data_IF_195993030159
#
_entry.id   IF_195993030159
#
_cell.length_a   1.000
_cell.length_b   1.000
_cell.length_c   1.000
_cell.angle_alpha   90.00
_cell.angle_beta   90.00
_cell.angle_gamma   90.00
#
_symmetry.space_group_name_H-M   'P 1'
#
loop_
_entity.id
_entity.type
_entity.pdbx_description
1 polymer ?
#
# COMPACT_ATOMS: atom_id res chain seq x y z
N UNK A 1 4.61 -4.13 6.87
CA UNK A 1 5.42 -2.95 6.75
C UNK A 1 6.52 -3.60 6.99
N UNK A 2 7.45 -3.30 5.68
CA UNK A 2 8.86 -3.83 5.48
C UNK A 2 9.47 -2.81 6.02
N UNK A 3 10.18 -3.09 7.45
CA UNK A 3 11.07 -1.96 7.97
C UNK A 3 11.98 -1.38 7.08
N UNK A 4 12.24 -0.08 6.92
CA UNK A 4 13.30 0.67 5.79
C UNK A 4 14.69 -0.23 6.69
N UNK A 5 15.04 -1.40 5.95
CA UNK A 5 16.48 -1.34 6.10
C UNK A 5 17.26 -0.41 5.57
N UNK A 6 18.05 -0.52 6.76
CA UNK A 6 18.72 1.18 7.00
C UNK A 6 19.08 1.58 5.50
N UNK A 7 18.81 2.70 4.88
CA UNK A 7 18.72 3.41 3.90
C UNK A 7 20.15 3.28 2.88
N UNK A 8 20.11 2.92 1.78
CA UNK A 8 21.33 2.88 0.86
C UNK A 8 21.08 4.70 0.58
N UNK A 9 21.98 4.97 1.01
CA UNK A 9 21.92 6.93 0.93
C UNK A 9 22.50 6.78 -0.56
N UNK A 10 22.99 5.65 -1.22
CA UNK A 10 23.20 6.56 -2.53
C UNK A 10 22.71 7.39 -3.31
N UNK A 11 21.79 7.66 -3.11
CA UNK A 11 21.09 9.00 -3.72
C UNK A 11 21.00 10.33 -3.29
N UNK A 12 22.79 10.27 -2.37
CA UNK A 12 22.79 11.84 -1.75
C UNK A 12 24.49 12.23 -2.91
N UNK A 13 24.92 10.90 -3.76
CA UNK A 13 25.72 10.65 -3.75
C UNK A 13 25.62 11.19 -5.70
N UNK A 14 24.49 11.51 -6.29
CA UNK A 14 23.86 11.42 -7.39
C UNK A 14 24.03 13.46 -7.90
N UNK A 15 24.19 13.52 -9.24
CA UNK A 15 24.54 15.01 -9.07
C UNK A 15 23.12 16.16 -9.04
N UNK A 16 22.06 14.92 -8.76
CA UNK A 16 20.86 16.15 -8.21
C UNK A 16 20.34 15.06 -7.01
N UNK A 17 20.76 15.63 -5.58
CA UNK A 17 20.13 14.20 -4.83
C UNK A 17 18.93 14.03 -4.54
N UNK A 18 18.24 15.35 -4.47
CA UNK A 18 16.83 16.10 -4.49
C UNK A 18 15.76 15.10 -5.55
N UNK A 19 16.34 14.99 -6.72
CA UNK A 19 15.62 14.31 -7.97
C UNK A 19 15.76 13.16 -7.63
N UNK A 20 17.36 12.65 -7.30
CA UNK A 20 17.20 10.90 -7.06
C UNK A 20 16.34 10.87 -6.09
N UNK A 21 15.92 11.26 -4.96
CA UNK A 21 15.22 10.61 -3.53
C UNK A 21 13.78 10.90 -4.42
N UNK A 22 13.12 12.24 -4.60
CA UNK A 22 12.20 12.29 -5.62
C UNK A 22 11.69 11.40 -6.08
N UNK A 23 12.62 10.76 -7.28
CA UNK A 23 12.65 9.37 -8.04
C UNK A 23 12.47 8.16 -7.82
N UNK A 24 13.70 8.14 -6.51
CA UNK A 24 13.14 7.01 -5.27
C UNK A 24 11.56 6.64 -4.87
N UNK A 25 11.29 7.90 -4.14
CA UNK A 25 9.97 7.65 -3.58
C UNK A 25 8.98 7.06 -4.22
N UNK A 26 8.90 7.89 -5.57
CA UNK A 26 8.11 7.65 -6.80
C UNK A 26 8.20 5.81 -7.32
N UNK A 27 9.19 5.41 -7.16
CA UNK A 27 9.34 4.34 -7.59
C UNK A 27 8.95 3.58 -6.68
N UNK A 28 8.74 3.72 -5.40
CA UNK A 28 8.34 2.71 -3.88
C UNK A 28 6.86 2.71 -3.95
N UNK A 29 6.11 4.22 -4.33
CA UNK A 29 4.86 4.39 -4.43
C UNK A 29 3.85 3.49 -5.95
N UNK A 30 4.98 3.63 -6.61
CA UNK A 30 4.41 2.68 -8.07
C UNK A 30 4.38 1.22 -7.83
N UNK A 31 5.57 0.63 -6.87
CA UNK A 31 5.16 -1.07 -6.66
C UNK A 31 4.33 -1.11 -5.84
N UNK A 32 4.28 0.04 -4.94
CA UNK A 32 2.93 -0.09 -3.45
C UNK A 32 2.00 0.06 -4.40
N UNK A 33 1.26 0.59 -5.38
CA UNK A 33 0.16 0.81 -6.38
C UNK A 33 -0.22 -0.66 -6.88
N UNK A 34 0.80 -1.36 -7.41
CA UNK A 34 1.31 -2.34 -8.45
C UNK A 34 0.86 -4.21 -7.61
N UNK A 35 1.78 -3.63 -6.54
CA UNK A 35 1.12 -4.69 -5.45
C UNK A 35 -0.36 -4.70 -4.75
N UNK A 36 -0.84 -3.54 -4.46
CA UNK A 36 -2.13 -3.79 -3.74
C UNK A 36 -2.90 -4.13 -4.98
N UNK A 37 -2.81 -3.38 -6.21
CA UNK A 37 -3.71 -4.23 -7.41
C UNK A 37 -3.91 -5.57 -7.33
N UNK A 38 -2.67 -6.48 -7.25
CA UNK A 38 -2.11 -7.75 -7.38
C UNK A 38 -3.48 -8.70 -6.27
N UNK A 39 -2.88 -7.85 -4.82
CA UNK A 39 -3.40 -8.35 -3.82
C UNK A 39 -5.19 -8.22 -4.12
N UNK A 40 -5.76 -7.02 -4.47
CA UNK A 40 -7.01 -7.34 -4.79
C UNK A 40 -7.55 -8.05 -5.67
N UNK A 41 -7.00 -8.46 -6.86
CA UNK A 41 -7.05 -9.10 -7.85
C UNK A 41 -7.55 -10.27 -7.22
N UNK A 42 -5.98 -11.20 -6.86
CA UNK A 42 -5.93 -12.40 -6.24
C UNK A 42 -6.89 -12.58 -5.09
N UNK A 43 -7.21 -11.66 -4.35
CA UNK A 43 -8.66 -11.98 -3.49
C UNK A 43 -9.69 -12.13 -4.01
N UNK A 44 -9.92 -11.22 -5.10
CA UNK A 44 -11.36 -11.32 -5.47
C UNK A 44 -11.31 -12.84 -6.38
N UNK A 45 -10.72 -13.18 -7.01
CA UNK A 45 -10.29 -14.37 -7.69
C UNK A 45 -10.63 -15.65 -7.18
N UNK A 46 -9.75 -15.87 -5.50
CA UNK A 46 -9.32 -16.10 -4.54
C UNK A 46 -11.17 -16.62 -4.22
N UNK A 47 -11.61 -15.53 -3.75
CA UNK A 47 -13.18 -15.43 -3.24
C UNK A 47 -14.13 -16.40 -4.35
N UNK A 48 -14.34 -15.77 -5.64
CA UNK A 48 -14.97 -16.53 -6.72
C UNK A 48 -14.89 -17.54 -6.63
N UNK A 49 -13.50 -18.11 -7.06
CA UNK A 49 -12.88 -19.45 -7.17
C UNK A 49 -13.43 -20.45 -6.30
N UNK A 50 -13.54 -19.85 -4.60
CA UNK A 50 -13.76 -20.96 -3.60
C UNK A 50 -15.40 -21.34 -3.75
N UNK A 51 -15.92 -19.87 -3.84
CA UNK A 51 -17.46 -20.22 -4.29
C UNK A 51 -17.88 -20.88 -4.90
N UNK A 52 -17.40 -20.93 -6.56
CA UNK A 52 -17.17 -21.73 -7.51
C UNK A 52 -17.43 -23.29 -6.80
N UNK A 53 -15.90 -23.57 -6.53
CA UNK A 53 -15.86 -25.13 -5.77
C UNK A 53 -16.60 -25.83 -5.11
N UNK A 54 -17.03 -24.55 -4.40
CA UNK A 54 -18.12 -25.37 -3.18
C UNK A 54 -19.24 -25.91 -3.78
N UNK A 55 -20.35 -25.20 -4.96
CA UNK A 55 -21.20 -25.86 -5.63
C UNK A 55 -20.49 -26.85 -6.42
N UNK A 56 -19.50 -26.60 -6.98
CA UNK A 56 -19.00 -28.74 -7.69
C UNK A 56 -19.12 -29.34 -6.73
N UNK A 57 -18.22 -29.24 -5.28
CA UNK A 57 -18.00 -30.09 -4.03
C UNK A 57 -19.21 -30.59 -3.41
N UNK A 58 -20.54 -29.64 -3.76
CA UNK A 58 -21.83 -30.35 -2.80
C UNK A 58 -21.90 -30.92 -4.05
N UNK A 59 -22.20 -30.45 -5.04
CA UNK A 59 -22.94 -31.94 -6.27
C UNK A 59 -22.39 -33.01 -6.39
N UNK A 60 -21.21 -33.04 -6.27
CA UNK A 60 -20.29 -34.45 -6.38
C UNK A 60 -20.16 -35.19 -4.75
N UNK A 61 -21.05 -34.88 -3.74
CA UNK A 61 -20.73 -35.37 -2.46
C UNK A 61 -19.46 -35.41 -2.40
N UNK A 62 -18.29 -34.64 -2.23
CA UNK A 62 -17.22 -34.91 -1.87
C UNK A 62 -16.91 -35.33 -0.40
N UNK A 63 -15.72 -35.40 -0.42
CA UNK A 63 -15.02 -36.24 0.86
C UNK A 63 -14.87 -34.88 1.75
N UNK A 64 -15.19 -34.92 2.84
CA UNK A 64 -14.99 -33.87 4.30
C UNK A 64 -13.64 -33.36 3.84
N UNK A 65 -12.67 -34.31 3.58
CA UNK A 65 -11.26 -33.21 3.48
C UNK A 65 -11.45 -31.96 2.77
N UNK A 66 -11.65 -32.59 1.81
CA UNK A 66 -11.95 -31.28 0.47
C UNK A 66 -12.96 -30.18 0.78
N UNK A 67 -14.21 -30.73 1.28
CA UNK A 67 -15.46 -29.24 1.67
C UNK A 67 -14.44 -28.74 2.85
N UNK A 68 -13.36 -28.96 3.80
CA UNK A 68 -12.74 -28.34 5.01
C UNK A 68 -11.88 -27.75 4.45
N UNK A 69 -11.02 -28.08 3.36
CA UNK A 69 -10.42 -26.89 3.20
C UNK A 69 -11.00 -25.39 2.28
N UNK A 70 -12.04 -26.19 1.02
CA UNK A 70 -12.72 -25.38 0.58
C UNK A 70 -13.30 -24.06 1.31
N UNK A 71 -14.12 -24.48 2.94
CA UNK A 71 -14.40 -23.75 4.08
C UNK A 71 -13.30 -23.07 4.46
N UNK A 72 -12.52 -23.75 4.90
CA UNK A 72 -11.07 -22.84 5.04
C UNK A 72 -10.63 -21.57 4.33
N UNK A 73 -10.49 -22.06 3.10
CA UNK A 73 -9.98 -21.30 1.95
C UNK A 73 -10.87 -19.86 2.05
N UNK A 74 -12.54 -19.80 2.26
CA UNK A 74 -13.64 -18.69 1.87
C UNK A 74 -13.22 -17.83 3.06
N UNK A 75 -12.75 -18.61 4.34
CA UNK A 75 -12.64 -17.63 5.55
C UNK A 75 -11.26 -16.89 5.37
N UNK A 76 -10.44 -17.54 4.82
CA UNK A 76 -9.05 -17.00 4.55
C UNK A 76 -8.78 -15.56 3.75
N UNK A 77 -9.69 -16.04 2.44
CA UNK A 77 -9.78 -15.19 1.76
C UNK A 77 -10.58 -14.14 2.36
N UNK A 78 -12.03 -14.30 3.11
CA UNK A 78 -12.57 -12.84 3.53
C UNK A 78 -11.88 -12.44 4.76
N UNK A 79 -10.84 -12.84 5.50
CA UNK A 79 -9.93 -12.48 6.70
C UNK A 79 -8.85 -12.14 5.63
N UNK A 80 -8.25 -12.43 4.76
CA UNK A 80 -7.29 -11.73 3.84
C UNK A 80 -7.84 -10.33 3.82
N UNK A 81 -9.29 -10.14 3.16
CA UNK A 81 -9.77 -9.01 3.04
C UNK A 81 -9.41 -7.95 3.49
N UNK A 82 -10.25 -8.56 5.09
CA UNK A 82 -10.52 -7.68 6.29
C UNK A 82 -8.74 -6.98 6.78
N UNK A 83 -8.30 -7.85 6.13
CA UNK A 83 -6.38 -7.50 7.20
C UNK A 83 -6.13 -6.58 6.65
N UNK A 84 -5.96 -6.91 4.87
CA UNK A 84 -4.88 -5.83 3.73
C UNK A 84 -6.02 -4.20 3.41
N UNK A 85 -7.20 -4.32 3.64
CA UNK A 85 -7.82 -3.49 3.65
C UNK A 85 -7.74 -2.58 2.21
N UNK A 86 -7.43 -3.68 0.85
CA UNK A 86 -6.75 -2.76 -0.26
C UNK A 86 -7.17 -1.53 -1.29
N UNK A 87 -8.06 -1.29 -0.85
CA UNK A 87 -8.65 -0.27 -1.26
C UNK A 87 -8.27 0.99 -0.97
N UNK A 88 -8.76 1.50 0.65
CA UNK A 88 -8.10 2.66 0.86
C UNK A 88 -6.49 2.84 1.07
N UNK A 89 -6.32 1.85 1.33
CA UNK A 89 -4.57 2.06 1.11
C UNK A 89 -4.13 2.18 -0.93
N UNK A 90 -4.99 1.47 -1.39
CA UNK A 90 -4.16 2.16 -2.70
C UNK A 90 -4.50 3.01 -3.15
N UNK A 91 -5.61 3.58 -3.28
CA UNK A 91 -6.03 5.53 -3.36
C UNK A 91 -4.96 6.05 -2.73
N UNK A 92 -4.68 5.99 -1.53
CA UNK A 92 -3.60 7.04 -0.55
C UNK A 92 -2.13 6.69 -1.23
N UNK A 93 -1.59 5.91 -1.57
CA UNK A 93 -0.91 5.75 -2.30
C UNK A 93 -0.61 5.88 -4.29
N UNK A 94 -1.84 5.59 -4.57
CA UNK A 94 -1.84 6.31 -6.00
C UNK A 94 -1.93 7.74 -5.88
N UNK A 95 -2.77 8.70 -4.48
CA UNK A 95 -2.62 9.91 -4.51
C UNK A 95 -1.33 10.45 -4.47
N UNK A 96 -0.67 10.01 -3.67
CA UNK A 96 0.67 10.15 -2.97
C UNK A 96 2.14 10.05 -4.50
N UNK A 97 1.78 9.18 -5.06
CA UNK A 97 2.42 8.86 -6.14
C UNK A 97 2.04 9.94 -7.15
N UNK A 98 1.08 10.84 -7.43
CA UNK A 98 0.25 11.30 -8.73
C UNK A 98 1.22 12.24 -8.00
N UNK A 99 0.65 13.08 -6.92
CA UNK A 99 1.43 14.92 -6.25
C UNK A 99 3.15 14.69 -6.68
N UNK A 100 3.60 12.96 -6.32
CA UNK A 100 4.74 13.33 -6.31
C UNK A 100 5.63 13.66 -7.57
N UNK A 101 4.92 12.95 -8.48
CA UNK A 101 5.35 12.76 -10.24
C UNK A 101 4.72 13.91 -10.87
N UNK A 102 3.46 14.79 -10.24
CA UNK A 102 3.85 16.28 -10.72
C UNK A 102 4.45 17.23 -10.53
N UNK A 103 5.10 17.20 -9.50
CA UNK A 103 6.18 17.85 -8.62
C UNK A 103 7.49 17.61 -9.40
N UNK A 104 8.06 16.41 -10.00
CA UNK A 104 8.99 15.72 -10.40
C UNK A 104 8.86 16.23 -11.88
N UNK A 105 7.90 16.31 -12.10
CA UNK A 105 7.50 16.97 -13.87
C UNK A 105 8.02 18.08 -14.05
N UNK A 106 7.37 19.16 -13.10
CA UNK A 106 7.58 20.41 -13.38
C UNK A 106 9.12 20.77 -12.66
N UNK A 107 9.51 20.27 -11.63
CA UNK A 107 10.82 20.22 -11.79
C UNK A 107 11.91 19.77 -12.66
N UNK A 108 11.30 18.85 -13.22
CA UNK A 108 12.42 18.45 -14.31
C UNK A 108 12.12 19.52 -15.92
N UNK A 109 10.95 20.42 -15.63
CA UNK A 109 10.84 21.76 -16.86
C UNK A 109 11.31 22.60 -16.69
N UNK A 110 12.22 22.86 -15.93
CA UNK A 110 12.75 23.63 -15.22
C UNK A 110 14.20 23.33 -16.02
N UNK A 111 15.12 23.72 -16.88
CA UNK A 111 16.77 23.70 -17.47
C UNK A 111 17.28 23.39 -16.14
N UNK A 112 18.47 22.48 -16.29
CA UNK A 112 19.04 22.13 -15.06
C UNK A 112 19.88 23.38 -14.79
N UNK A 113 20.70 23.95 -15.48
CA UNK A 113 21.37 25.55 -15.42
C UNK A 113 20.69 26.16 -14.31
N UNK A 114 18.80 26.34 -14.73
CA UNK A 114 17.89 27.27 -14.36
C UNK A 114 17.08 26.65 -12.79
N UNK A 115 17.49 25.51 -12.58
CA UNK A 115 16.75 24.78 -11.07
C UNK A 115 18.06 25.33 -10.17
N UNK A 116 17.29 26.66 -9.56
CA UNK A 116 17.59 27.56 -8.34
C UNK A 116 17.31 26.92 -7.03
N UNK A 117 17.19 27.74 -6.35
CA UNK A 117 17.18 27.07 -4.84
C UNK A 117 15.47 27.45 -4.87
N UNK A 118 14.56 28.10 -5.36
CA UNK A 118 13.14 28.30 -5.14
C UNK A 118 12.66 26.54 -5.78
N UNK A 119 13.13 26.45 -7.68
CA UNK A 119 13.12 25.01 -7.46
C UNK A 119 12.83 23.82 -7.10
N UNK A 120 14.38 24.16 -6.38
CA UNK A 120 14.39 22.57 -5.38
C UNK A 120 14.12 22.70 -4.16
N UNK A 121 13.48 24.20 -3.36
CA UNK A 121 13.11 23.80 -2.23
C UNK A 121 11.04 23.72 -3.00
N UNK A 122 10.85 24.04 -3.10
CA UNK A 122 9.48 23.63 -4.07
C UNK A 122 9.35 22.03 -4.19
N UNK A 123 9.94 21.35 -4.74
CA UNK A 123 10.10 19.91 -4.53
C UNK A 123 10.51 19.91 -3.48
N UNK A 124 11.04 20.02 -2.48
CA UNK A 124 10.99 19.08 -0.92
C UNK A 124 10.03 19.51 -0.17
N UNK A 125 9.03 20.79 -0.51
CA UNK A 125 7.91 20.79 0.21
C UNK A 125 7.28 19.95 -0.23
N UNK A 126 6.92 19.40 -1.26
CA UNK A 126 5.75 18.24 -1.34
C UNK A 126 6.29 16.90 -1.65
N UNK A 127 7.92 16.84 -1.17
CA UNK A 127 8.39 15.23 -1.00
C UNK A 127 7.69 15.93 0.64
N UNK A 128 8.64 16.52 1.71
CA UNK A 128 7.59 16.27 3.02
C UNK A 128 6.31 16.74 3.29
N UNK A 129 5.59 17.55 2.49
CA UNK A 129 3.92 17.65 2.55
C UNK A 129 3.27 15.83 2.37
N UNK A 130 3.91 14.86 1.50
CA UNK A 130 3.68 13.40 0.88
C UNK A 130 4.01 12.74 2.38
N UNK A 131 4.92 12.86 2.70
CA UNK A 131 5.51 12.38 3.87
C UNK A 131 4.09 12.57 5.48
N UNK A 132 4.45 14.13 5.89
CA UNK A 132 3.38 14.45 6.97
C UNK A 132 1.93 13.96 6.65
N UNK A 133 1.29 14.07 5.38
CA UNK A 133 -0.21 13.16 5.50
C UNK A 133 -0.15 11.70 5.40
N UNK A 134 0.90 10.83 4.99
CA UNK A 134 1.43 9.86 5.02
C UNK A 134 0.92 9.59 6.49
N UNK A 135 2.01 10.11 7.57
CA UNK A 135 1.86 10.09 9.22
C UNK A 135 0.94 10.28 9.40
N UNK A 136 0.33 11.25 8.96
CA UNK A 136 -1.06 11.55 9.89
C UNK A 136 -2.13 10.78 9.45
N UNK A 137 -2.20 10.51 8.39
CA UNK A 137 -3.13 9.28 8.02
C UNK A 137 -2.84 7.97 8.64
N UNK A 138 -1.99 7.65 8.93
CA UNK A 138 -0.87 6.41 9.74
C UNK A 138 -1.74 6.79 11.30
N UNK A 139 -1.31 7.76 11.84
CA UNK A 139 -1.84 8.28 13.19
C UNK A 139 -3.52 7.74 13.19
N UNK A 140 -4.32 8.55 12.33
CA UNK A 140 -5.92 8.67 12.70
C UNK A 140 -6.03 7.23 12.78
N UNK A 141 -5.38 6.46 11.50
CA UNK A 141 -5.34 4.85 11.08
C UNK A 141 -5.57 4.35 12.50
N UNK A 142 -4.33 4.17 13.57
CA UNK A 142 -4.29 3.99 14.76
C UNK A 142 -5.26 4.47 15.93
N UNK A 143 -5.38 5.70 15.92
CA UNK A 143 -6.34 6.25 16.98
C UNK A 143 -7.88 5.59 16.83
N UNK A 144 -8.35 5.02 16.04
CA UNK A 144 -9.40 4.29 15.65
C UNK A 144 -9.26 3.21 15.69
N UNK A 145 -8.56 1.99 16.44
CA UNK A 145 -8.93 0.69 17.05
C UNK A 145 -9.12 1.13 18.72
N UNK A 146 -10.44 0.25 18.69
CA UNK A 146 -10.98 0.69 19.56
C UNK A 146 -10.24 -0.47 20.33
N UNK A 147 -9.48 -0.29 21.73
CA UNK A 147 -9.31 -1.03 22.64
C UNK A 147 -9.97 -2.84 22.59
N UNK A 148 -8.99 -3.77 22.63
CA UNK A 148 -9.89 -4.95 23.27
C UNK A 148 -10.39 -5.05 24.45
N UNK A 149 -11.74 -4.78 24.46
CA UNK A 149 -12.45 -4.88 26.13
C UNK A 149 -11.25 -5.97 26.70
N UNK A 150 -11.54 -5.36 27.90
CA UNK A 150 -10.58 -5.83 29.48
C UNK A 150 -11.69 -6.82 29.30
N UNK A 151 -11.04 -8.29 29.34
CA UNK A 151 -11.64 -9.94 29.84
C UNK A 151 -12.19 -9.65 31.25
N UNK A 152 -13.52 -9.44 31.40
CA UNK A 152 -14.63 -9.32 33.09
C UNK A 152 -14.02 -10.53 33.38
N UNK A 153 -12.77 -10.42 34.23
CA UNK A 153 -12.69 -11.19 35.58
C UNK A 153 -13.92 -11.58 35.71
N UNK A 154 -14.17 -13.07 35.48
CA UNK A 154 -15.42 -13.56 35.70
C UNK A 154 -15.14 -14.19 37.62
N UNK A 155 -16.24 -13.64 39.07
CA UNK A 155 -16.01 -14.30 39.86
C UNK A 155 -17.31 -15.00 40.06
#
# INVERSE_FOLDING_TARGET
MTRRTVADESWAAEPDPLLALARRELGFYARTCARARRLHYGTEVGALGTTSVTVVAAGLHAPAWLTALIAGGAVFFTGLRQLFAPGARWVLAAQARETLRRAVNRYLLVPEPDRDGAARQALRSVIEEVGDNELREWSESQGHRPDPPVPAAGG
#
